data_IF_070273154611
#
_entry.id   IF_070273154611
#
_cell.length_a   1.000
_cell.length_b   1.000
_cell.length_c   1.000
_cell.angle_alpha   90.00
_cell.angle_beta   90.00
_cell.angle_gamma   90.00
#
_symmetry.space_group_name_H-M   'P 1'
#
loop_
_entity.id
_entity.type
_entity.pdbx_description
1 polymer ?
#
# COMPACT_ATOMS: atom_id res chain seq x y z
N UNK A 1 21.16 -47.70 34.00
CA UNK A 1 21.28 -46.59 33.60
C UNK A 1 20.84 -46.10 32.56
N UNK A 2 19.65 -45.25 32.30
CA UNK A 2 19.24 -45.33 31.00
C UNK A 2 19.64 -44.06 30.45
N UNK A 3 20.55 -44.31 29.09
CA UNK A 3 20.97 -42.85 28.61
C UNK A 3 19.84 -41.94 28.13
N UNK A 4 19.49 -40.86 28.34
CA UNK A 4 18.81 -40.11 27.85
C UNK A 4 19.35 -38.87 26.45
N UNK A 5 18.82 -39.03 25.29
CA UNK A 5 19.46 -38.54 24.26
C UNK A 5 18.71 -36.87 24.58
N UNK A 6 19.67 -35.69 24.68
CA UNK A 6 19.00 -34.76 24.35
C UNK A 6 18.80 -33.91 23.25
N UNK A 7 17.75 -33.43 22.21
CA UNK A 7 17.70 -32.30 21.19
C UNK A 7 18.13 -31.57 21.48
N UNK A 8 18.88 -31.03 20.38
CA UNK A 8 19.64 -29.36 20.41
C UNK A 8 19.58 -28.59 19.36
N UNK A 9 19.64 -27.42 19.62
CA UNK A 9 19.12 -26.54 17.50
C UNK A 9 20.27 -25.56 17.86
N UNK A 10 20.59 -25.61 16.13
CA UNK A 10 21.92 -24.67 15.68
C UNK A 10 21.47 -23.75 14.97
N UNK A 11 21.78 -22.83 15.45
CA UNK A 11 21.25 -21.54 14.91
C UNK A 11 22.13 -21.32 13.11
N UNK A 12 21.72 -20.98 12.17
CA UNK A 12 22.57 -21.45 10.74
C UNK A 12 23.24 -20.59 10.57
N UNK A 13 23.11 -19.38 11.20
CA UNK A 13 23.72 -17.95 10.68
C UNK A 13 25.05 -17.56 11.57
N UNK A 14 25.05 -18.09 13.11
CA UNK A 14 25.60 -17.66 13.45
C UNK A 14 26.63 -18.71 14.53
N UNK A 15 25.81 -20.13 14.28
CA UNK A 15 26.41 -21.64 14.64
C UNK A 15 26.11 -21.73 16.22
N UNK A 16 25.52 -20.86 17.10
CA UNK A 16 25.11 -21.01 18.33
C UNK A 16 24.21 -21.79 18.71
N UNK A 17 24.08 -22.48 19.94
CA UNK A 17 23.57 -23.80 19.96
C UNK A 17 22.49 -23.57 21.04
N UNK A 18 21.25 -23.86 20.99
CA UNK A 18 19.92 -23.77 21.82
C UNK A 18 19.60 -25.12 21.94
N UNK A 19 18.74 -24.96 23.11
CA UNK A 19 18.19 -25.89 23.68
C UNK A 19 16.75 -26.05 23.19
N UNK A 20 15.76 -24.91 22.86
CA UNK A 20 14.96 -24.83 22.30
C UNK A 20 15.13 -24.89 20.72
N UNK A 21 13.81 -24.73 20.17
CA UNK A 21 13.92 -24.70 18.59
C UNK A 21 13.26 -23.27 18.38
N UNK A 22 12.57 -22.47 18.79
CA UNK A 22 12.20 -20.93 19.20
C UNK A 22 13.14 -19.94 19.36
N UNK A 23 13.87 -20.48 20.61
CA UNK A 23 15.60 -19.50 20.49
C UNK A 23 15.97 -19.78 19.11
N UNK A 24 16.45 -20.41 18.92
CA UNK A 24 17.46 -20.98 17.30
C UNK A 24 17.00 -20.08 16.54
N UNK A 25 15.90 -20.30 16.24
CA UNK A 25 14.87 -19.31 15.07
C UNK A 25 14.91 -18.03 15.37
N UNK A 26 15.04 -17.61 16.61
CA UNK A 26 15.02 -15.95 17.08
C UNK A 26 16.56 -15.65 16.59
N UNK A 27 17.27 -16.22 16.88
CA UNK A 27 18.95 -15.94 17.60
C UNK A 27 19.43 -14.62 16.37
N UNK A 28 19.05 -15.33 15.45
CA UNK A 28 19.41 -14.77 13.77
C UNK A 28 18.55 -14.28 12.64
N UNK A 29 17.29 -14.14 13.33
CA UNK A 29 16.33 -13.84 12.63
C UNK A 29 16.39 -12.55 11.92
N UNK A 30 16.29 -12.23 10.67
CA UNK A 30 16.27 -10.93 9.68
C UNK A 30 15.30 -9.88 10.22
N UNK A 31 15.66 -8.47 10.30
CA UNK A 31 14.60 -7.74 10.87
C UNK A 31 13.83 -7.62 9.64
N UNK A 32 12.29 -7.77 9.99
CA UNK A 32 11.60 -7.58 8.97
C UNK A 32 11.29 -5.86 8.69
N UNK A 33 11.34 -4.92 7.76
CA UNK A 33 11.26 -3.69 8.32
C UNK A 33 10.03 -3.16 7.04
N UNK A 34 9.52 -2.56 7.70
CA UNK A 34 7.90 -2.25 6.77
C UNK A 34 8.47 -1.03 6.33
N UNK A 35 7.99 -1.09 5.18
CA UNK A 35 8.30 0.17 3.89
C UNK A 35 6.69 0.45 3.07
N UNK A 36 6.74 1.85 2.93
CA UNK A 36 5.98 2.37 1.88
C UNK A 36 6.08 2.79 0.67
N UNK A 37 5.32 2.20 -0.08
CA UNK A 37 5.48 2.95 -1.57
C UNK A 37 4.85 3.94 -2.02
N UNK A 38 5.16 5.02 -2.36
CA UNK A 38 4.74 6.16 -3.05
C UNK A 38 3.65 5.38 -4.29
N UNK A 39 2.41 6.04 -4.34
CA UNK A 39 0.91 5.34 -5.37
C UNK A 39 2.01 5.95 -6.73
N UNK A 40 2.78 6.93 -7.11
CA UNK A 40 2.63 7.68 -8.60
C UNK A 40 4.10 7.20 -8.99
N UNK A 41 5.24 7.32 -8.15
CA UNK A 41 6.86 6.90 -9.09
C UNK A 41 7.14 5.32 -8.36
N UNK A 42 6.28 4.91 -7.13
CA UNK A 42 6.40 3.53 -6.78
C UNK A 42 7.72 3.71 -6.37
N UNK A 43 8.33 4.75 -5.78
CA UNK A 43 9.44 4.65 -5.15
C UNK A 43 9.22 4.24 -4.06
N UNK A 44 10.14 3.54 -2.60
CA UNK A 44 9.64 2.72 -1.86
C UNK A 44 10.46 3.70 -0.41
N UNK A 45 9.75 4.07 0.37
CA UNK A 45 9.77 4.68 1.57
C UNK A 45 10.19 4.17 2.95
N UNK A 46 10.95 4.35 3.85
CA UNK A 46 10.84 4.27 5.23
C UNK A 46 9.50 4.97 6.16
N UNK A 47 8.84 5.60 6.11
CA UNK A 47 7.58 6.32 6.66
C UNK A 47 6.88 7.05 5.42
N UNK A 48 5.64 6.22 6.00
CA UNK A 48 4.29 6.37 5.58
C UNK A 48 3.91 7.94 4.95
N UNK A 49 4.36 9.13 5.45
CA UNK A 49 4.54 10.80 5.43
C UNK A 49 5.17 10.57 4.12
N UNK A 50 6.54 10.04 4.54
CA UNK A 50 7.42 10.21 3.34
C UNK A 50 7.02 10.13 2.11
N UNK A 51 6.02 8.69 1.87
CA UNK A 51 5.54 7.82 0.74
C UNK A 51 4.25 8.83 0.15
N UNK A 52 3.55 9.58 1.23
CA UNK A 52 2.24 10.14 0.75
C UNK A 52 2.66 11.64 0.05
N UNK A 53 4.00 12.46 0.94
CA UNK A 53 4.67 13.71 0.13
C UNK A 53 5.72 13.58 -0.75
N UNK A 54 5.71 12.49 -1.13
CA UNK A 54 7.00 12.36 -2.60
C UNK A 54 6.42 13.06 -3.82
N UNK A 55 5.28 12.74 -4.05
CA UNK A 55 4.77 13.19 -5.50
C UNK A 55 4.02 14.72 -5.03
N UNK A 56 3.63 14.87 -3.96
CA UNK A 56 2.90 15.80 -3.57
C UNK A 56 1.29 15.20 -3.30
N UNK A 57 1.03 14.08 -3.17
CA UNK A 57 -0.32 13.39 -3.54
C UNK A 57 -1.00 13.85 -2.47
N UNK A 58 -2.31 14.34 -2.91
CA UNK A 58 -3.58 14.94 -1.75
C UNK A 58 -4.51 13.63 -1.67
N UNK A 59 -5.17 13.55 -0.15
CA UNK A 59 -6.09 12.70 -0.30
C UNK A 59 -7.61 13.65 -0.30
N UNK A 60 -8.85 12.85 -0.91
CA UNK A 60 -10.14 13.89 -0.97
C UNK A 60 -10.90 12.38 -0.41
N UNK A 61 -11.98 12.35 0.26
CA UNK A 61 -12.74 12.02 1.35
C UNK A 61 -14.24 11.25 0.87
N UNK A 62 -14.46 10.17 0.23
CA UNK A 62 -15.70 10.32 -0.27
C UNK A 62 -16.68 11.12 0.68
N UNK A 63 -18.04 11.45 0.78
CA UNK A 63 -19.07 11.56 1.87
C UNK A 63 -19.91 10.46 1.77
N UNK A 64 -20.04 9.31 0.92
CA UNK A 64 -21.06 8.45 1.07
C UNK A 64 -20.70 7.31 1.50
N UNK A 65 -19.05 6.75 1.02
CA UNK A 65 -18.65 5.66 1.58
C UNK A 65 -17.25 6.06 2.57
N UNK A 66 -17.07 7.28 3.12
CA UNK A 66 -15.94 7.56 3.82
C UNK A 66 -14.50 6.90 4.16
N UNK A 67 -14.15 6.40 2.43
CA UNK A 67 -13.21 5.79 1.66
C UNK A 67 -12.45 7.27 1.26
N UNK A 68 -11.22 7.52 1.64
CA UNK A 68 -9.99 8.31 1.26
C UNK A 68 -9.52 7.77 -0.31
N UNK A 69 -9.30 8.70 -0.92
CA UNK A 69 -8.79 8.33 -2.26
C UNK A 69 -7.40 9.32 -2.60
N UNK A 70 -6.61 8.87 -3.18
CA UNK A 70 -5.47 9.52 -3.77
C UNK A 70 -5.42 10.22 -4.89
N UNK A 71 -5.29 11.54 -4.90
CA UNK A 71 -5.63 12.78 -6.31
C UNK A 71 -4.78 12.12 -7.43
N UNK A 72 -4.55 11.15 -7.37
CA UNK A 72 -3.85 10.14 -8.99
C UNK A 72 -4.74 9.48 -9.16
N UNK A 73 -5.61 9.01 -8.47
CA UNK A 73 -6.98 8.50 -8.85
C UNK A 73 -7.78 8.73 -9.48
N UNK A 74 -8.93 7.98 -10.05
CA UNK A 74 -10.29 8.64 -11.01
C UNK A 74 -11.49 8.88 -9.83
N UNK A 75 -11.47 7.99 -8.77
CA UNK A 75 -12.28 8.71 -7.91
C UNK A 75 -12.33 9.95 -6.93
N UNK A 76 -10.80 10.04 -7.12
CA UNK A 76 -10.24 11.40 -6.18
C UNK A 76 -11.17 12.86 -7.35
N UNK A 77 -10.98 12.37 -8.64
CA UNK A 77 -11.49 13.53 -9.83
C UNK A 77 -13.02 13.20 -9.62
N UNK A 78 -13.31 12.37 -9.71
CA UNK A 78 -14.93 12.19 -9.47
C UNK A 78 -15.97 12.50 -8.29
N UNK A 79 -14.90 12.79 -7.37
CA UNK A 79 -15.42 13.58 -5.70
C UNK A 79 -15.02 14.71 -6.23
N UNK A 80 -14.17 15.39 -6.81
CA UNK A 80 -14.05 16.45 -6.91
C UNK A 80 -15.37 17.44 -7.99
N UNK A 81 -15.12 16.52 -9.38
CA UNK A 81 -16.39 16.67 -10.71
C UNK A 81 -17.83 16.57 -10.02
N UNK A 82 -18.47 15.47 -9.57
CA UNK A 82 -19.40 14.63 -9.34
C UNK A 82 -19.92 14.65 -7.67
N UNK A 83 -19.25 14.79 -6.94
CA UNK A 83 -19.46 14.56 -5.11
C UNK A 83 -18.95 13.71 -4.69
N UNK A 84 -18.80 12.29 -6.03
CA UNK A 84 -19.07 10.93 -5.04
C UNK A 84 -17.99 10.42 -5.78
N UNK A 85 -17.21 8.86 -5.23
CA UNK A 85 -16.29 8.39 -5.92
C UNK A 85 -17.19 7.11 -6.88
N UNK A 86 -16.14 6.60 -7.71
CA UNK A 86 -17.04 5.55 -8.93
C UNK A 86 -17.38 4.35 -8.55
N UNK A 87 -17.65 4.32 -7.75
CA UNK A 87 -18.10 3.16 -6.70
C UNK A 87 -19.74 3.71 -6.15
N UNK A 88 -19.52 4.53 -5.73
CA UNK A 88 -20.65 5.40 -5.01
C UNK A 88 -21.37 5.75 -6.04
N UNK A 89 -20.91 6.77 -7.41
CA UNK A 89 -21.86 7.26 -8.35
C UNK A 89 -21.22 6.09 -9.55
N UNK A 90 -21.85 5.42 -10.24
CA UNK A 90 -21.31 4.56 -11.00
C UNK A 90 -22.59 4.76 -12.33
N UNK A 91 -22.93 6.06 -12.23
CA UNK A 91 -23.70 6.44 -13.61
C UNK A 91 -23.41 8.08 -13.60
N UNK A 92 -21.94 8.37 -14.26
CA UNK A 92 -21.53 9.72 -14.61
C UNK A 92 -22.25 10.18 -16.00
N UNK A 93 -22.81 11.09 -15.97
CA UNK A 93 -22.57 11.85 -17.10
C UNK A 93 -21.63 11.77 -18.18
N UNK A 94 -21.76 11.18 -19.53
CA UNK A 94 -20.89 11.91 -20.45
C UNK A 94 -19.80 12.91 -20.32
N UNK A 95 -20.34 13.95 -20.43
CA UNK A 95 -19.68 15.69 -19.26
C UNK A 95 -18.93 15.00 -17.94
N UNK A 96 -19.36 14.49 -17.67
CA UNK A 96 -18.42 13.89 -16.30
C UNK A 96 -17.38 12.92 -16.41
N UNK A 97 -17.98 12.17 -17.25
CA UNK A 97 -16.83 11.19 -17.44
C UNK A 97 -15.58 11.69 -18.26
N UNK A 98 -15.92 12.25 -19.50
CA UNK A 98 -14.61 12.98 -19.78
C UNK A 98 -14.22 14.09 -19.05
N UNK A 99 -14.37 14.21 -18.55
CA UNK A 99 -13.79 15.45 -16.86
C UNK A 99 -13.12 14.94 -16.37
N UNK A 100 -13.31 13.75 -15.72
CA UNK A 100 -13.11 13.17 -14.91
C UNK A 100 -11.71 12.32 -15.38
N UNK A 101 -12.04 11.74 -16.34
CA UNK A 101 -10.65 10.72 -17.69
C UNK A 101 -9.69 12.36 -17.98
N UNK A 102 -10.14 13.47 -18.28
CA UNK A 102 -8.82 14.25 -18.79
C UNK A 102 -8.09 14.99 -17.84
N UNK A 103 -8.61 15.51 -16.64
CA UNK A 103 -8.26 15.68 -15.20
C UNK A 103 -7.09 14.82 -14.85
N UNK A 104 -7.73 13.58 -14.71
CA UNK A 104 -6.49 11.85 -14.22
C UNK A 104 -5.76 12.18 -15.03
N UNK A 105 -5.59 12.17 -16.50
CA UNK A 105 -4.72 12.18 -17.55
C UNK A 105 -3.60 13.46 -17.25
N UNK A 106 -4.37 14.66 -17.12
CA UNK A 106 -2.98 15.75 -16.72
C UNK A 106 -2.55 15.59 -15.41
N UNK A 107 -3.22 15.30 -14.47
CA UNK A 107 -2.53 14.92 -13.39
C UNK A 107 -1.30 13.68 -13.19
N UNK A 108 -1.72 12.36 -14.20
CA UNK A 108 -1.16 11.44 -13.82
C UNK A 108 -0.39 11.07 -14.73
N UNK A 109 -0.33 11.45 -16.00
CA UNK A 109 0.20 11.29 -17.10
C UNK A 109 -0.65 9.89 -17.34
N UNK A 110 -1.54 9.15 -16.95
CA UNK A 110 -2.38 7.91 -17.37
C UNK A 110 -3.26 7.85 -17.72
N UNK A 111 -3.69 7.25 -19.30
CA UNK A 111 -5.30 7.01 -19.65
C UNK A 111 -5.68 6.08 -18.64
N UNK A 112 -7.09 6.17 -18.42
CA UNK A 112 -7.57 4.92 -17.61
C UNK A 112 -9.35 5.43 -17.85
N UNK A 113 -10.24 4.40 -17.69
CA UNK A 113 -11.43 4.69 -18.17
C UNK A 113 -11.72 4.49 -17.00
N UNK A 114 -13.39 4.93 -17.05
CA UNK A 114 -14.04 5.22 -15.67
C UNK A 114 -14.97 3.01 -15.47
N UNK A 115 -14.82 2.73 -16.88
CA UNK A 115 -15.78 1.33 -17.18
C UNK A 115 -14.63 0.23 -17.86
N UNK A 116 -13.54 0.46 -17.48
CA UNK A 116 -12.50 -0.77 -18.07
C UNK A 116 -12.07 -1.51 -17.17
#
# INVERSE_FOLDING_TARGET
MDLKIKTLYQCGACREIHDDEDEAMDCCRPDIIELYECPVCKANHNDEDKALTCCGVDAIKCPSCYRDYASVSLSYQAIRIAGHCTTCNPMFTIDQQLAIQDLHYRQTGKREHLHD
#
